data_IF_438689186955
#
_entry.id   IF_438689186955
#
_cell.length_a   1.000
_cell.length_b   1.000
_cell.length_c   1.000
_cell.angle_alpha   90.00
_cell.angle_beta   90.00
_cell.angle_gamma   90.00
#
_symmetry.space_group_name_H-M   'P 1'
#
loop_
_entity.id
_entity.type
_entity.pdbx_description
1 polymer ?
#
# COMPACT_ATOMS: atom_id res chain seq x y z
N UNK A 1 -34.78 20.32 7.01
CA UNK A 1 -34.43 19.98 6.86
C UNK A 1 -34.08 19.69 6.47
N UNK A 2 -33.65 19.67 6.20
CA UNK A 2 -32.95 18.42 5.54
C UNK A 2 -33.37 17.71 6.24
N UNK A 3 -33.87 16.52 5.72
CA UNK A 3 -34.45 15.70 5.97
C UNK A 3 -33.06 14.84 6.55
N UNK A 4 -33.81 13.78 7.76
CA UNK A 4 -32.78 12.84 8.33
C UNK A 4 -31.78 12.22 7.49
N UNK A 5 -33.00 11.58 6.53
CA UNK A 5 -32.25 10.65 5.76
C UNK A 5 -30.92 11.11 4.64
N UNK A 6 -31.61 12.64 3.80
CA UNK A 6 -30.52 13.08 3.48
C UNK A 6 -28.90 13.13 4.49
N UNK A 7 -29.34 13.58 5.32
CA UNK A 7 -27.96 13.70 6.40
C UNK A 7 -27.40 12.66 7.13
N UNK A 8 -28.13 11.16 6.55
CA UNK A 8 -27.27 9.95 6.76
C UNK A 8 -26.90 9.75 5.11
N UNK A 9 -26.97 10.02 4.11
CA UNK A 9 -26.51 9.93 3.11
C UNK A 9 -25.13 10.73 2.80
N UNK A 10 -24.95 11.60 3.73
CA UNK A 10 -23.91 12.78 3.67
C UNK A 10 -22.97 11.78 5.02
N UNK A 11 -23.37 11.33 5.95
CA UNK A 11 -22.36 11.17 6.55
C UNK A 11 -21.79 9.58 5.95
N UNK A 12 -22.65 8.87 5.03
CA UNK A 12 -21.76 7.67 4.68
C UNK A 12 -20.77 8.32 3.63
N UNK A 13 -21.26 8.95 2.61
CA UNK A 13 -20.26 9.26 1.15
C UNK A 13 -19.03 10.10 2.57
N UNK A 14 -18.88 10.69 3.58
CA UNK A 14 -17.95 11.01 3.98
C UNK A 14 -16.99 10.24 4.83
N UNK A 15 -17.46 8.99 5.47
CA UNK A 15 -17.11 7.97 5.69
C UNK A 15 -16.14 6.99 4.53
N UNK A 16 -17.03 6.51 3.68
CA UNK A 16 -15.69 6.28 2.47
C UNK A 16 -15.38 7.18 1.67
N UNK A 17 -15.32 8.70 1.83
CA UNK A 17 -14.03 8.99 1.39
C UNK A 17 -12.82 8.89 2.23
N UNK A 18 -13.42 9.21 3.74
CA UNK A 18 -12.60 9.03 5.08
C UNK A 18 -11.16 7.46 4.30
N UNK A 19 -11.91 6.53 4.43
CA UNK A 19 -11.17 5.41 4.27
C UNK A 19 -10.63 5.44 2.92
N UNK A 20 -11.17 6.20 1.72
CA UNK A 20 -10.20 5.73 0.14
C UNK A 20 -9.42 6.98 0.64
N UNK A 21 -9.11 8.12 1.18
CA UNK A 21 -7.99 8.70 1.45
C UNK A 21 -7.23 8.12 2.24
N UNK A 22 -7.36 7.28 3.69
CA UNK A 22 -6.37 6.99 4.23
C UNK A 22 -5.38 5.81 3.52
N UNK A 23 -6.43 5.04 2.78
CA UNK A 23 -6.04 3.74 1.93
C UNK A 23 -4.84 4.73 1.03
N UNK A 24 -5.27 5.83 0.07
CA UNK A 24 -4.25 6.58 -1.05
C UNK A 24 -3.26 6.67 -0.08
N UNK A 25 -3.54 7.32 1.05
CA UNK A 25 -2.00 8.12 1.93
C UNK A 25 -0.85 6.74 2.32
N UNK A 26 -1.51 5.90 2.65
CA UNK A 26 -1.14 4.90 3.24
C UNK A 26 -0.10 4.17 2.04
N UNK A 27 -0.61 4.47 0.84
CA UNK A 27 -0.35 3.24 -0.57
C UNK A 27 1.10 4.09 -1.13
N UNK A 28 1.01 6.12 -0.75
CA UNK A 28 1.70 6.83 -0.73
C UNK A 28 3.12 6.12 -0.12
N UNK A 29 2.65 5.81 1.20
CA UNK A 29 3.90 6.13 2.00
C UNK A 29 4.29 4.81 1.60
N UNK A 30 3.73 3.57 1.35
CA UNK A 30 4.24 2.28 1.08
C UNK A 30 5.16 2.38 0.02
N UNK A 31 4.54 3.43 -1.44
CA UNK A 31 5.35 3.59 -2.48
C UNK A 31 6.69 3.87 -2.30
N UNK A 32 7.14 5.40 -1.45
CA UNK A 32 8.09 5.79 -1.24
C UNK A 32 9.05 4.67 -0.12
N UNK A 33 8.49 4.14 0.50
CA UNK A 33 9.45 3.09 1.51
C UNK A 33 10.15 1.97 0.23
N UNK A 34 9.14 1.60 -0.50
CA UNK A 34 9.83 0.74 -1.63
C UNK A 34 10.94 1.61 -2.36
N UNK A 35 10.97 2.46 -2.84
CA UNK A 35 11.93 3.42 -3.36
C UNK A 35 12.52 3.54 -2.75
N UNK A 36 12.98 4.07 -1.36
CA UNK A 36 13.93 4.24 -0.94
C UNK A 36 15.22 2.80 -0.65
N UNK A 37 14.45 1.56 -0.75
CA UNK A 37 15.05 0.17 -0.88
C UNK A 37 15.53 0.10 -2.14
N UNK A 38 16.06 1.12 -3.25
CA UNK A 38 16.55 0.40 -4.55
C UNK A 38 16.62 -0.58 -4.95
N UNK A 39 17.76 -1.11 -5.24
CA UNK A 39 17.72 -2.31 -5.81
C UNK A 39 17.64 -3.52 -4.85
N UNK A 40 17.86 -2.90 -3.59
CA UNK A 40 17.20 -3.82 -2.38
C UNK A 40 16.09 -4.67 -2.53
N UNK A 41 15.23 -3.60 -2.78
CA UNK A 41 13.62 -3.78 -2.92
C UNK A 41 13.05 -4.09 -1.45
N UNK A 42 11.98 -4.41 -1.08
CA UNK A 42 11.14 -4.43 -0.10
C UNK A 42 9.83 -5.91 -0.15
N UNK A 43 9.74 -6.37 0.96
CA UNK A 43 8.50 -6.81 1.10
C UNK A 43 7.53 -6.49 2.28
N UNK A 44 6.38 -6.46 2.19
CA UNK A 44 5.40 -6.28 2.61
C UNK A 44 5.50 -6.28 3.56
N UNK A 45 6.20 -7.45 4.52
CA UNK A 45 6.72 -7.21 6.01
C UNK A 45 7.36 -6.12 6.69
N UNK A 46 8.54 -5.53 5.70
CA UNK A 46 9.46 -4.92 6.03
C UNK A 46 9.13 -3.46 6.24
N UNK A 47 8.08 -2.94 5.12
CA UNK A 47 7.32 -2.01 5.03
C UNK A 47 6.59 -1.70 5.90
N UNK A 48 5.99 -3.00 6.49
CA UNK A 48 4.56 -2.49 7.42
C UNK A 48 5.52 -2.28 9.04
N UNK A 49 6.54 -2.97 9.19
CA UNK A 49 7.47 -2.45 10.20
C UNK A 49 8.25 -1.00 10.13
N UNK A 50 8.66 -0.79 8.83
CA UNK A 50 9.10 0.52 8.64
C UNK A 50 8.11 1.62 8.63
N UNK A 51 6.94 1.86 8.59
CA UNK A 51 5.58 2.40 8.76
C UNK A 51 4.95 2.33 9.66
N UNK A 52 5.08 0.86 10.43
CA UNK A 52 4.73 1.24 12.07
C UNK A 52 3.26 0.68 11.79
N UNK A 53 2.42 0.14 10.21
CA UNK A 53 1.43 -0.59 10.20
C UNK A 53 1.01 -1.85 10.32
N UNK A 54 -0.43 -1.80 10.60
CA UNK A 54 -0.58 -3.43 9.98
C UNK A 54 0.00 -3.85 9.22
N UNK A 55 0.33 -5.44 8.62
CA UNK A 55 0.63 -6.15 7.79
C UNK A 55 -0.74 -6.31 6.70
N UNK A 56 -2.07 -6.31 7.72
CA UNK A 56 -2.98 -6.25 6.65
C UNK A 56 -3.76 -5.37 6.07
N UNK A 57 -2.97 -3.94 6.48
CA UNK A 57 -3.28 -2.96 5.46
C UNK A 57 -1.91 -2.39 4.55
N UNK A 58 -1.38 -2.65 4.73
CA UNK A 58 0.50 -2.75 3.54
C UNK A 58 -0.08 -3.87 2.60
N UNK A 59 -0.37 -5.20 2.69
CA UNK A 59 -0.38 -5.72 1.65
C UNK A 59 -1.62 -5.82 0.51
N UNK A 60 -2.73 -5.42 0.58
CA UNK A 60 -3.29 -4.49 -0.24
C UNK A 60 -2.59 -3.39 -1.23
N UNK A 61 -2.02 -2.35 -0.61
CA UNK A 61 -1.49 -1.90 -0.91
C UNK A 61 -0.47 -2.13 -1.81
N UNK A 62 0.17 -2.79 -1.40
CA UNK A 62 1.10 -3.66 -2.79
C UNK A 62 0.61 -4.03 -3.62
N UNK A 63 -0.54 -5.02 -3.32
CA UNK A 63 -1.51 -5.20 -5.06
C UNK A 63 -1.68 -3.81 -5.77
N UNK A 64 -2.33 -3.19 -5.14
CA UNK A 64 -2.52 -1.43 -5.77
C UNK A 64 -1.31 -1.40 -6.44
N UNK A 65 -0.20 -0.95 -5.84
CA UNK A 65 0.99 -0.41 -6.69
C UNK A 65 1.49 -1.60 -7.48
N UNK A 66 1.49 -2.80 -7.73
CA UNK A 66 1.39 -3.52 -8.61
C UNK A 66 0.67 -3.59 -9.90
N UNK A 67 -0.58 -3.09 -9.72
CA UNK A 67 -1.61 -2.88 -10.62
C UNK A 67 -1.53 -1.55 -11.19
N UNK A 68 -1.29 -0.54 -10.76
CA UNK A 68 -1.04 0.48 -11.17
C UNK A 68 0.53 1.06 -12.05
N UNK A 69 1.16 -0.43 -11.93
CA UNK A 69 2.51 -0.71 -12.60
C UNK A 69 3.65 0.59 -12.20
N UNK A 70 3.30 0.79 -10.58
CA UNK A 70 4.56 1.53 -10.10
C UNK A 70 5.63 0.36 -9.49
N UNK A 71 5.34 -0.45 -9.47
CA UNK A 71 6.36 -1.69 -8.43
C UNK A 71 5.90 -3.10 -9.57
N UNK A 72 7.21 -3.64 -9.46
CA UNK A 72 7.22 -5.28 -10.10
C UNK A 72 7.77 -5.89 -8.81
N UNK A 73 7.19 -7.51 -9.37
CA UNK A 73 8.17 -8.65 -8.74
C UNK A 73 9.57 -8.96 -9.18
N UNK A 74 10.47 -8.89 -8.53
CA UNK A 74 11.99 -8.86 -8.38
C UNK A 74 12.46 -10.06 -9.05
N UNK A 75 11.55 -11.25 -8.88
CA UNK A 75 12.52 -12.69 -8.94
C UNK A 75 13.09 -12.98 -7.75
N UNK A 76 13.56 -11.78 -6.78
CA UNK A 76 13.91 -12.29 -5.61
C UNK A 76 12.81 -12.78 -4.51
N UNK A 77 13.69 -13.40 -3.26
CA UNK A 77 12.58 -13.59 -2.19
C UNK A 77 13.12 -13.48 -0.76
N UNK A 78 13.11 -13.11 0.24
CA UNK A 78 13.65 -13.19 1.10
C UNK A 78 12.69 -13.54 1.99
N UNK A 79 13.40 -14.08 3.38
CA UNK A 79 12.36 -14.60 4.35
C UNK A 79 11.99 -13.96 5.50
N UNK A 80 10.75 -13.94 5.57
CA UNK A 80 9.87 -13.39 6.83
C UNK A 80 10.14 -13.75 8.24
N UNK A 81 9.73 -12.75 9.15
CA UNK A 81 9.73 -13.43 10.51
C UNK A 81 9.18 -14.58 11.09
N UNK A 82 8.35 -15.62 9.86
CA UNK A 82 7.97 -17.00 9.87
C UNK A 82 9.02 -17.50 8.98
N UNK A 83 9.37 -16.80 8.64
CA UNK A 83 10.70 -18.02 7.76
C UNK A 83 9.82 -18.77 6.60
N UNK A 84 9.32 -17.55 6.14
CA UNK A 84 8.41 -18.57 4.58
C UNK A 84 9.24 -17.28 3.80
N UNK A 85 9.09 -17.28 2.26
CA UNK A 85 10.18 -16.83 1.60
C UNK A 85 8.48 -15.73 1.18
N UNK A 86 8.86 -14.74 1.17
CA UNK A 86 8.31 -13.91 0.39
C UNK A 86 8.89 -12.89 -0.75
N UNK A 87 8.05 -12.78 -1.47
CA UNK A 87 8.13 -11.74 -2.37
C UNK A 87 9.01 -10.64 -2.27
N UNK A 88 10.29 -10.37 -3.01
CA UNK A 88 10.94 -8.81 -2.93
C UNK A 88 10.50 -7.74 -4.07
N UNK A 89 9.73 -6.73 -3.86
CA UNK A 89 8.95 -5.73 -4.47
C UNK A 89 9.87 -4.90 -4.97
N UNK A 90 10.12 -4.33 -6.32
CA UNK A 90 11.24 -2.89 -6.28
C UNK A 90 10.44 -2.64 -7.37
N UNK A 91 10.82 -0.78 -7.24
CA UNK A 91 10.32 0.42 -7.75
C UNK A 91 10.31 0.20 -9.21
N UNK A 92 9.18 0.41 -10.20
CA UNK A 92 9.56 0.05 -11.55
C UNK A 92 10.07 1.69 -12.81
N UNK A 93 11.25 1.82 -11.93
CA UNK A 93 11.86 3.20 -12.71
C UNK A 93 11.19 3.83 -13.97
N UNK A 94 11.23 2.55 -14.99
CA UNK A 94 11.03 2.72 -16.32
C UNK A 94 9.36 3.84 -16.51
N UNK A 95 9.03 3.33 -15.59
CA UNK A 95 7.53 4.29 -15.87
C UNK A 95 7.51 5.65 -15.42
N UNK A 96 8.47 6.28 -14.93
CA UNK A 96 8.99 7.29 -14.99
C UNK A 96 9.39 8.08 -16.31
N UNK A 97 9.75 7.38 -17.46
CA UNK A 97 9.78 7.78 -18.86
C UNK A 97 9.02 7.72 -19.78
#
# INVERSE_FOLDING_TARGET
>A
PMSPGYKEHSTSKEAATKVASRSRKLRERTLDAIIRKHSYGATPEEVSEILNESILSIRPRFTELKIMNFIYDSGLRRKNSFNSNTKVWRYNDSRDE
#
